data_IF_803956677643
#
_entry.id   IF_803956677643
#
_cell.length_a   1.000
_cell.length_b   1.000
_cell.length_c   1.000
_cell.angle_alpha   90.00
_cell.angle_beta   90.00
_cell.angle_gamma   90.00
#
_symmetry.space_group_name_H-M   'P 1'
#
loop_
_entity.id
_entity.type
_entity.pdbx_description
1 polymer ?
#
# COMPACT_ATOMS: atom_id res chain seq x y z
N UNK A 1 19.87 -5.44 31.23
CA UNK A 1 18.70 -4.53 31.14
C UNK A 1 17.95 -5.22 32.09
N UNK A 2 17.45 -4.13 33.21
CA UNK A 2 16.46 -4.58 34.48
C UNK A 2 15.29 -4.83 33.83
N UNK A 3 14.78 -6.32 35.05
CA UNK A 3 13.33 -6.92 34.84
C UNK A 3 12.23 -5.56 34.96
N UNK A 4 12.77 -4.91 36.08
CA UNK A 4 11.78 -3.22 35.56
C UNK A 4 11.52 -2.56 34.48
N UNK A 5 12.47 -2.51 33.04
CA UNK A 5 13.18 -2.00 32.38
C UNK A 5 12.03 -2.93 31.22
N UNK A 6 12.04 -3.96 31.61
CA UNK A 6 11.31 -4.86 30.61
C UNK A 6 10.20 -4.93 30.68
N UNK A 7 9.73 -5.04 31.62
CA UNK A 7 7.82 -4.80 32.01
C UNK A 7 7.23 -3.78 31.59
N UNK A 8 7.75 -2.27 31.87
CA UNK A 8 7.64 -1.42 30.99
C UNK A 8 7.89 -0.98 29.85
N UNK A 9 8.72 -1.94 29.28
CA UNK A 9 8.92 -2.10 27.77
C UNK A 9 7.50 -3.02 27.04
N UNK A 10 7.15 -4.12 27.69
CA UNK A 10 6.14 -4.96 27.63
C UNK A 10 4.64 -4.32 27.55
N UNK A 11 4.67 -3.00 28.47
CA UNK A 11 3.16 -2.46 28.98
C UNK A 11 2.81 -1.63 27.88
N UNK A 12 4.28 -0.82 27.62
CA UNK A 12 4.14 0.44 26.34
C UNK A 12 4.15 -0.32 25.22
N UNK A 13 4.61 -1.58 24.62
CA UNK A 13 3.69 -2.27 23.66
C UNK A 13 2.54 -2.83 23.34
N UNK A 14 2.29 -3.40 24.70
CA UNK A 14 0.42 -3.86 24.88
C UNK A 14 0.02 -2.79 24.40
N UNK A 15 0.05 -1.55 25.65
CA UNK A 15 -1.04 -0.28 24.88
C UNK A 15 -0.82 0.07 23.39
N UNK A 16 0.49 0.27 22.77
CA UNK A 16 0.48 0.66 21.27
C UNK A 16 -0.45 -0.18 20.43
N UNK A 17 -0.09 -2.05 20.65
CA UNK A 17 -0.98 -2.35 20.05
C UNK A 17 -2.45 -2.52 19.88
N UNK A 18 -3.01 -1.74 21.21
CA UNK A 18 -4.18 -1.66 21.23
C UNK A 18 -5.34 -0.76 20.63
N UNK A 19 -4.12 0.54 20.58
CA UNK A 19 -4.39 1.64 19.96
C UNK A 19 -4.31 1.40 18.78
N UNK A 20 -2.90 0.66 17.75
CA UNK A 20 -3.19 0.64 16.57
C UNK A 20 -3.84 -0.27 16.24
N UNK A 21 -4.53 -1.56 16.57
CA UNK A 21 -5.46 -2.48 16.20
C UNK A 21 -6.66 -1.99 16.54
N UNK A 22 -7.27 -0.74 17.58
CA UNK A 22 -8.56 0.15 17.34
C UNK A 22 -8.66 1.44 15.81
N UNK A 23 -7.63 1.49 15.77
CA UNK A 23 -7.23 2.73 14.90
C UNK A 23 -7.48 2.27 13.55
N UNK A 24 -7.02 0.61 13.17
CA UNK A 24 -7.03 0.39 12.07
C UNK A 24 -8.26 -0.40 11.89
N UNK A 25 -8.97 -0.64 12.89
CA UNK A 25 -9.90 -1.62 12.47
C UNK A 25 -11.13 -0.49 12.44
N UNK A 26 -10.94 0.75 13.06
CA UNK A 26 -11.91 1.94 12.97
C UNK A 26 -11.84 2.51 11.62
N UNK A 27 -10.66 3.03 11.19
CA UNK A 27 -10.79 3.22 9.33
C UNK A 27 -11.43 2.02 8.94
N UNK A 28 -11.05 1.04 8.81
CA UNK A 28 -11.68 -0.20 8.01
C UNK A 28 -12.83 -0.14 7.87
N UNK A 29 -13.46 0.17 8.68
CA UNK A 29 -15.21 -0.18 9.01
C UNK A 29 -15.91 1.54 8.27
N UNK A 30 -15.00 2.68 8.66
CA UNK A 30 -14.81 3.89 8.22
C UNK A 30 -15.09 3.68 6.94
N UNK A 31 -14.44 2.62 5.79
CA UNK A 31 -14.01 2.86 4.47
C UNK A 31 -15.02 1.56 3.86
N UNK A 32 -15.59 0.96 4.67
CA UNK A 32 -16.35 -0.72 4.74
C UNK A 32 -17.62 -0.35 3.78
N UNK A 33 -18.23 1.09 3.96
CA UNK A 33 -19.72 1.26 3.46
C UNK A 33 -19.52 1.54 1.96
N UNK A 34 -18.46 2.44 1.89
CA UNK A 34 -17.79 2.58 0.25
C UNK A 34 -17.63 1.62 -0.34
N UNK A 35 -16.48 0.71 0.39
CA UNK A 35 -16.54 0.12 -0.40
C UNK A 35 -17.05 -1.26 -0.91
N UNK A 36 -18.49 -1.69 -0.27
CA UNK A 36 -19.67 -2.19 -0.37
C UNK A 36 -20.14 -1.56 -1.67
N UNK A 37 -20.16 0.09 -2.17
CA UNK A 37 -21.11 0.00 -2.57
C UNK A 37 -20.16 0.49 -3.88
N UNK A 38 -19.15 0.79 -3.62
CA UNK A 38 -18.06 1.01 -5.30
C UNK A 38 -17.42 -0.34 -5.42
N UNK A 39 -17.17 -1.38 -4.63
CA UNK A 39 -15.91 -2.26 -5.61
C UNK A 39 -17.25 -3.93 -5.18
N UNK A 40 -18.20 -3.68 -4.95
CA UNK A 40 -18.77 -5.67 -4.53
C UNK A 40 -20.26 -5.18 -5.31
N UNK A 41 -20.62 -4.04 -5.79
CA UNK A 41 -21.94 -4.03 -6.65
C UNK A 41 -20.95 -3.95 -7.78
N UNK A 42 -20.06 -4.15 -8.56
CA UNK A 42 -19.75 -3.23 -9.57
C UNK A 42 -19.39 -4.85 -10.31
N UNK A 43 -18.99 -5.44 -11.58
CA UNK A 43 -18.25 -6.44 -12.31
C UNK A 43 -16.69 -6.51 -11.73
N UNK A 44 -16.31 -7.51 -11.38
CA UNK A 44 -14.99 -7.26 -11.11
C UNK A 44 -13.71 -7.68 -11.91
N UNK A 45 -13.24 -6.04 -11.85
CA UNK A 45 -11.86 -6.23 -12.28
C UNK A 45 -10.94 -6.91 -11.64
N UNK A 46 -9.93 -6.82 -12.69
CA UNK A 46 -8.68 -7.61 -11.86
C UNK A 46 -7.77 -6.70 -10.86
N UNK A 47 -7.98 -5.10 -11.20
CA UNK A 47 -7.82 -4.53 -10.14
C UNK A 47 -8.34 -4.49 -8.80
N UNK A 48 -9.75 -4.68 -8.78
CA UNK A 48 -10.43 -4.41 -7.67
C UNK A 48 -10.52 -5.91 -6.47
N UNK A 49 -9.79 -7.37 -7.86
CA UNK A 49 -9.35 -8.17 -6.80
C UNK A 49 -7.91 -8.00 -6.41
N UNK A 50 -6.79 -7.15 -6.69
CA UNK A 50 -5.58 -6.96 -6.56
C UNK A 50 -6.08 -6.22 -5.28
N UNK A 51 -6.41 -5.07 -5.04
CA UNK A 51 -7.11 -3.97 -4.39
C UNK A 51 -7.78 -4.86 -2.69
N UNK A 52 -8.64 -5.91 -3.16
CA UNK A 52 -8.86 -6.59 -2.02
C UNK A 52 -8.00 -7.18 -1.70
N UNK A 53 -7.70 -8.18 -1.84
CA UNK A 53 -6.46 -8.82 -1.50
C UNK A 53 -5.40 -8.07 -0.67
N UNK A 54 -4.69 -6.93 -1.03
CA UNK A 54 -3.99 -5.98 -0.23
C UNK A 54 -4.70 -5.28 0.89
N UNK A 55 -5.91 -4.92 0.46
CA UNK A 55 -7.02 -4.13 2.10
C UNK A 55 -6.86 -5.59 3.00
N UNK A 56 -7.30 -6.51 2.89
CA UNK A 56 -7.41 -7.82 3.78
C UNK A 56 -6.16 -8.16 4.14
N UNK A 57 -5.44 -8.80 3.20
CA UNK A 57 -4.25 -9.05 3.56
C UNK A 57 -3.40 -8.37 4.81
N UNK A 58 -3.07 -6.90 4.39
CA UNK A 58 -2.81 -5.86 4.92
C UNK A 58 -3.82 -5.60 6.08
N UNK A 59 -4.77 -6.10 6.53
CA UNK A 59 -5.36 -6.19 8.13
C UNK A 59 -5.25 -7.20 8.77
N UNK A 60 -5.02 -8.41 7.91
CA UNK A 60 -4.86 -9.59 9.06
C UNK A 60 -3.13 -9.54 9.43
N UNK A 61 -2.29 -9.18 8.60
CA UNK A 61 -0.59 -8.95 8.76
C UNK A 61 -0.58 -7.58 9.94
N UNK A 62 -1.71 -6.78 9.98
CA UNK A 62 -1.37 -5.75 10.86
C UNK A 62 -2.00 -6.17 12.44
N UNK A 63 -3.19 -7.06 12.27
CA UNK A 63 -3.58 -7.73 13.77
C UNK A 63 -2.76 -8.80 14.62
N UNK A 64 -2.29 -9.33 13.36
CA UNK A 64 -1.38 -10.24 13.30
C UNK A 64 -0.36 -10.15 14.45
N UNK A 65 0.52 -8.27 13.81
CA UNK A 65 1.23 -8.15 14.38
C UNK A 65 1.36 -7.47 15.59
N UNK A 66 0.04 -6.85 15.62
CA UNK A 66 -0.51 -6.45 17.54
C UNK A 66 -0.79 -7.40 18.44
N UNK A 67 -1.13 -8.40 17.72
CA UNK A 67 -1.26 -9.43 18.86
C UNK A 67 0.08 -10.10 19.78
N UNK A 68 0.95 -9.86 18.66
CA UNK A 68 2.33 -10.29 18.96
C UNK A 68 3.06 -9.68 19.44
N UNK A 69 2.87 -8.57 20.45
CA UNK A 69 3.14 -8.07 21.39
C UNK A 69 3.37 -8.30 22.86
N UNK A 70 2.76 -9.24 23.06
CA UNK A 70 2.58 -9.77 24.71
C UNK A 70 0.93 -9.01 25.08
N UNK A 71 -0.44 -9.01 23.96
CA UNK A 71 -1.05 -9.29 24.18
C UNK A 71 -2.07 -10.38 24.45
N UNK A 72 -1.55 -11.71 23.09
CA UNK A 72 -1.93 -13.14 23.83
C UNK A 72 -0.61 -13.58 24.12
N UNK A 73 -0.76 -14.61 24.97
CA UNK A 73 0.92 -15.42 25.09
C UNK A 73 0.21 -16.77 24.08
N UNK A 74 1.13 -16.73 23.50
CA UNK A 74 2.02 -17.41 22.44
C UNK A 74 3.05 -18.93 22.24
N UNK A 75 2.56 -20.06 22.75
CA UNK A 75 3.72 -21.07 23.29
C UNK A 75 4.80 -20.89 21.59
N UNK A 76 5.89 -21.29 22.41
CA UNK A 76 7.26 -21.26 21.56
C UNK A 76 7.27 -21.95 19.96
N UNK A 77 6.31 -23.16 19.85
CA UNK A 77 6.43 -24.11 18.62
C UNK A 77 5.94 -23.10 17.61
N UNK A 78 4.50 -22.07 17.77
CA UNK A 78 3.38 -21.64 17.32
C UNK A 78 4.07 -19.96 17.09
N UNK A 79 5.06 -20.07 18.16
CA UNK A 79 5.72 -18.61 17.98
C UNK A 79 6.60 -18.49 16.74
N UNK A 80 7.16 -19.37 16.39
CA UNK A 80 8.09 -19.76 15.15
C UNK A 80 7.36 -19.77 13.87
N UNK A 81 6.61 -20.27 13.70
CA UNK A 81 5.89 -20.13 12.14
C UNK A 81 4.68 -19.32 12.36
N UNK A 82 4.50 -18.27 12.99
CA UNK A 82 3.81 -17.13 13.19
C UNK A 82 4.94 -16.80 12.76
N UNK A 83 6.17 -15.87 13.37
CA UNK A 83 7.25 -15.16 12.69
C UNK A 83 7.14 -14.89 11.57
N UNK A 84 7.63 -16.49 10.93
CA UNK A 84 7.98 -16.76 9.58
C UNK A 84 6.55 -15.98 8.64
N UNK A 85 5.15 -16.51 8.89
CA UNK A 85 4.12 -16.12 8.79
C UNK A 85 4.39 -14.34 8.28
N UNK A 86 4.60 -13.57 9.27
CA UNK A 86 4.43 -12.46 9.43
C UNK A 86 5.28 -12.04 8.51
N UNK A 87 6.66 -11.99 8.16
CA UNK A 87 7.58 -11.88 7.50
C UNK A 87 7.61 -11.93 6.31
N UNK A 88 7.07 -13.52 6.16
CA UNK A 88 6.40 -13.80 4.76
C UNK A 88 5.07 -13.03 4.00
N UNK A 89 4.68 -12.99 4.47
CA UNK A 89 2.97 -12.27 4.48
C UNK A 89 3.46 -10.53 4.14
N UNK A 90 4.03 -10.17 5.13
CA UNK A 90 4.92 -8.34 4.59
C UNK A 90 5.50 -8.65 3.45
N UNK A 91 6.37 -9.60 3.16
CA UNK A 91 7.13 -9.59 1.77
C UNK A 91 6.19 -9.93 0.28
N UNK A 92 5.16 -10.73 0.34
CA UNK A 92 4.46 -10.54 -0.27
C UNK A 92 3.25 -9.63 -0.64
N UNK A 93 2.99 -8.73 0.49
CA UNK A 93 2.25 -7.20 0.59
C UNK A 93 2.82 -6.50 0.05
N UNK A 94 4.18 -6.16 0.25
CA UNK A 94 5.08 -5.65 -0.72
C UNK A 94 4.55 -5.50 -1.77
N UNK A 95 5.45 -6.77 -2.23
CA UNK A 95 5.35 -6.80 -4.17
C UNK A 95 3.87 -7.04 -4.51
N UNK A 96 2.54 -6.87 -3.80
CA UNK A 96 1.41 -6.82 -4.68
C UNK A 96 1.16 -4.78 -4.32
N UNK A 97 1.37 -4.33 -3.40
CA UNK A 97 1.30 -3.41 -3.07
C UNK A 97 2.08 -2.44 -4.16
N UNK A 98 3.49 -3.00 -4.64
CA UNK A 98 4.49 -2.13 -5.24
C UNK A 98 3.61 -2.36 -7.17
N UNK A 99 3.09 -3.85 -7.20
CA UNK A 99 2.65 -4.10 -8.67
C UNK A 99 1.47 -2.97 -8.72
N UNK A 100 0.55 -2.88 -7.91
CA UNK A 100 -1.01 -1.93 -7.80
C UNK A 100 -0.14 -0.14 -8.02
N UNK A 101 1.52 0.69 -7.84
CA UNK A 101 1.45 1.15 -7.48
C UNK A 101 2.22 2.29 -8.82
N UNK A 102 3.20 1.07 -9.66
CA UNK A 102 3.44 0.50 -10.61
C UNK A 102 2.05 0.82 -11.90
N UNK A 103 1.43 0.04 -11.41
CA UNK A 103 -0.26 -0.09 -12.59
C UNK A 103 -0.96 1.27 -12.15
N UNK A 104 -1.33 1.79 -11.05
CA UNK A 104 -1.45 3.43 -10.75
C UNK A 104 -0.61 4.50 -11.53
N UNK A 105 0.58 4.21 -11.85
CA UNK A 105 1.31 5.49 -12.17
C UNK A 105 1.63 5.21 -13.67
N UNK A 106 1.36 3.69 -13.93
CA UNK A 106 1.19 3.48 -15.69
C UNK A 106 0.05 4.04 -16.51
N UNK A 107 -1.32 4.06 -15.61
CA UNK A 107 -2.57 5.10 -15.70
C UNK A 107 -2.24 6.33 -15.86
N UNK A 108 -1.57 6.83 -15.00
CA UNK A 108 -1.70 7.86 -14.93
C UNK A 108 -0.81 8.86 -15.78
N UNK A 109 0.44 8.20 -16.20
CA UNK A 109 1.71 8.27 -17.60
C UNK A 109 0.87 8.39 -18.96
N UNK A 110 -0.44 8.07 -19.34
CA UNK A 110 -1.12 7.85 -20.31
C UNK A 110 -0.66 6.45 -21.03
N UNK A 111 -0.41 5.71 -19.97
CA UNK A 111 -0.71 4.06 -20.63
C UNK A 111 1.06 4.02 -21.32
N UNK A 112 1.86 4.74 -21.17
CA UNK A 112 2.72 4.92 -21.73
C UNK A 112 4.11 3.73 -21.35
N UNK A 113 3.60 2.58 -22.37
CA UNK A 113 4.51 1.15 -22.55
C UNK A 113 6.00 1.19 -22.13
N UNK A 114 6.87 2.20 -22.74
CA UNK A 114 8.44 2.07 -22.29
C UNK A 114 8.54 2.42 -21.05
N UNK A 115 8.17 3.61 -20.12
CA UNK A 115 7.78 3.59 -18.39
C UNK A 115 7.43 2.44 -17.87
N UNK A 116 6.39 1.64 -17.74
CA UNK A 116 6.16 0.67 -17.50
C UNK A 116 7.05 -0.30 -17.40
N UNK A 117 7.98 -0.94 -18.66
CA UNK A 117 8.97 -1.50 -19.10
C UNK A 117 10.37 -1.55 -18.20
N UNK A 118 10.65 0.21 -18.34
CA UNK A 118 11.78 0.80 -17.49
C UNK A 118 11.35 0.39 -16.16
N UNK A 119 9.61 0.80 -15.44
CA UNK A 119 9.96 0.62 -14.26
C UNK A 119 9.51 -1.35 -13.20
N UNK A 120 9.28 -1.61 -14.60
CA UNK A 120 9.34 -3.01 -14.27
C UNK A 120 10.28 -4.13 -14.12
N UNK A 121 11.41 -3.13 -15.28
CA UNK A 121 12.60 -3.68 -15.35
C UNK A 121 13.81 -3.78 -14.16
N UNK A 122 13.29 -2.50 -13.20
CA UNK A 122 14.10 -2.36 -12.22
C UNK A 122 13.56 -2.65 -11.01
N UNK A 123 12.32 -3.30 -10.87
CA UNK A 123 11.52 -3.80 -10.17
C UNK A 123 11.75 -5.25 -9.88
N UNK A 124 12.15 -6.11 -11.08
CA UNK A 124 12.12 -7.51 -10.95
C UNK A 124 13.65 -7.74 -10.51
N UNK A 125 15.02 -7.10 -10.44
CA UNK A 125 15.71 -7.27 -9.76
C UNK A 125 15.91 -7.48 -8.40
N UNK A 126 15.35 -6.49 -7.97
CA UNK A 126 15.36 -6.17 -6.55
C UNK A 126 14.31 -6.96 -5.73
N UNK A 127 13.17 -7.17 -6.53
CA UNK A 127 12.33 -8.36 -6.07
C UNK A 127 12.66 -9.80 -6.08
N UNK A 128 14.19 -9.96 -6.92
CA UNK A 128 14.46 -11.67 -7.13
C UNK A 128 15.71 -12.03 -5.79
N UNK A 129 16.33 -10.19 -5.67
CA UNK A 129 17.58 -10.39 -4.35
C UNK A 129 16.66 -10.40 -3.47
N UNK A 130 15.43 -9.25 -2.63
CA UNK A 130 14.58 -10.14 -1.52
C UNK A 130 13.80 -10.77 -1.27
N UNK A 131 13.59 -11.74 -2.49
CA UNK A 131 13.63 -12.98 -1.72
C UNK A 131 14.28 -13.66 -2.18
N UNK A 132 15.49 -14.12 -2.72
CA UNK A 132 16.04 -14.84 -2.49
C UNK A 132 16.91 -14.27 -1.27
N UNK A 133 17.24 -13.30 -0.41
CA UNK A 133 17.28 -12.78 0.91
C UNK A 133 16.61 -13.52 1.98
N UNK A 134 15.46 -13.67 1.61
CA UNK A 134 14.42 -13.72 2.61
C UNK A 134 14.35 -15.78 2.51
N UNK A 135 14.57 -16.02 1.46
CA UNK A 135 14.86 -17.76 1.45
C UNK A 135 15.66 -17.88 2.20
N UNK A 136 17.02 -17.45 2.01
CA UNK A 136 18.48 -17.76 2.60
C UNK A 136 18.34 -17.39 3.84
N UNK A 137 17.82 -16.17 4.66
CA UNK A 137 17.59 -15.91 6.38
C UNK A 137 16.33 -16.75 6.43
N UNK A 138 14.88 -17.03 6.37
CA UNK A 138 14.16 -17.94 6.40
C UNK A 138 14.12 -18.76 6.53
N UNK A 139 14.95 -19.82 5.58
CA UNK A 139 14.48 -21.55 5.28
C UNK A 139 15.89 -21.94 6.27
N UNK A 140 16.80 -20.87 6.98
CA UNK A 140 17.86 -21.56 8.32
C UNK A 140 17.28 -21.40 10.04
N UNK A 141 17.03 -22.16 10.41
CA UNK A 141 16.14 -22.55 11.22
C UNK A 141 17.19 -22.20 12.76
N UNK A 142 18.40 -22.17 12.41
CA UNK A 142 19.65 -21.37 13.43
C UNK A 142 19.84 -19.84 13.37
N UNK A 143 19.22 -19.47 12.59
CA UNK A 143 19.18 -17.85 12.43
C UNK A 143 18.26 -16.76 13.86
N UNK A 144 17.10 -17.82 14.06
CA UNK A 144 16.30 -16.84 14.58
C UNK A 144 16.10 -18.14 16.23
N UNK A 145 16.25 -17.15 17.30
CA UNK A 145 15.87 -17.75 18.70
C UNK A 145 14.97 -16.78 19.44
N UNK A 146 14.01 -18.08 19.80
CA UNK A 146 13.09 -17.22 20.62
C UNK A 146 13.21 -17.43 21.97
N UNK A 147 13.17 -16.63 22.67
CA UNK A 147 13.44 -17.43 24.10
C UNK A 147 12.06 -16.50 24.84
N UNK A 148 12.16 -17.37 25.47
CA UNK A 148 10.55 -17.25 26.80
C UNK A 148 11.21 -16.53 27.98
N UNK A 149 10.72 -15.34 28.05
CA UNK A 149 10.93 -14.93 29.53
C UNK A 149 10.04 -14.97 30.18
N UNK A 150 10.24 -15.89 31.57
CA UNK A 150 9.30 -15.82 32.76
C UNK A 150 9.75 -14.83 34.00
N UNK A 151 9.02 -13.93 33.67
CA UNK A 151 8.60 -13.03 34.76
C UNK A 151 7.40 -13.08 35.90
N UNK A 152 7.62 -12.98 37.12
CA UNK A 152 6.65 -13.38 38.25
C UNK A 152 5.36 -12.60 37.78
N UNK A 153 5.14 -11.88 37.45
CA UNK A 153 3.77 -11.22 36.81
C UNK A 153 3.56 -11.78 34.95
N UNK A 154 4.33 -12.16 34.18
CA UNK A 154 4.12 -12.11 32.77
C UNK A 154 5.21 -13.34 31.88
N UNK A 155 4.60 -14.17 31.59
CA UNK A 155 4.90 -14.95 30.54
C UNK A 155 5.02 -14.38 28.55
N UNK A 156 6.18 -14.08 28.18
CA UNK A 156 6.63 -13.26 26.87
C UNK A 156 7.11 -13.88 26.03
N UNK A 157 7.12 -14.04 25.19
CA UNK A 157 8.47 -14.28 23.58
C UNK A 157 9.00 -13.20 23.30
N UNK A 158 10.46 -13.37 23.30
CA UNK A 158 11.05 -12.35 22.72
C UNK A 158 11.83 -13.02 21.24
N UNK A 159 11.78 -12.38 20.38
CA UNK A 159 12.31 -12.65 18.96
C UNK A 159 14.23 -11.89 19.20
N UNK A 160 14.72 -13.54 19.01
CA UNK A 160 16.19 -12.45 19.20
C UNK A 160 17.16 -13.15 17.48
N UNK A 161 17.43 -11.88 16.63
CA UNK A 161 18.51 -12.57 15.80
C UNK A 161 19.47 -12.40 15.85
N UNK A 162 20.01 -14.08 15.32
CA UNK A 162 21.85 -14.56 16.17
C UNK A 162 22.74 -13.81 14.73
N UNK A 163 22.30 -14.07 13.60
CA UNK A 163 23.19 -12.88 12.85
C UNK A 163 23.07 -11.57 12.69
N UNK A 164 24.08 -10.45 12.37
CA UNK A 164 24.01 -8.93 12.44
C UNK A 164 23.13 -8.60 11.96
N UNK A 165 22.56 -7.70 12.34
CA UNK A 165 21.22 -6.85 10.95
C UNK A 165 22.18 -6.42 9.48
N UNK A 166 23.13 -6.45 9.43
CA UNK A 166 23.59 -6.16 8.14
C UNK A 166 23.36 -6.52 7.01
N UNK A 167 22.82 -7.99 6.66
CA UNK A 167 21.99 -8.33 5.35
C UNK A 167 20.99 -7.61 4.86
N UNK A 168 20.47 -7.55 6.57
CA UNK A 168 18.58 -7.35 6.11
C UNK A 168 19.06 -5.64 6.10
N UNK A 169 19.63 -4.79 6.78
CA UNK A 169 20.12 -3.43 6.20
C UNK A 169 20.46 -3.26 4.80
N UNK A 170 21.56 -3.74 4.22
CA UNK A 170 21.95 -3.63 2.99
C UNK A 170 20.84 -4.01 1.70
N UNK A 171 19.90 -4.85 1.71
CA UNK A 171 19.15 -5.27 0.62
C UNK A 171 17.74 -4.36 0.76
N UNK A 172 17.36 -3.82 1.99
CA UNK A 172 16.40 -2.59 2.36
C UNK A 172 16.88 -1.50 1.28
N UNK A 173 17.78 -1.14 1.62
CA UNK A 173 18.38 0.34 0.67
C UNK A 173 17.93 0.49 -0.88
N UNK A 174 18.19 -0.85 -1.95
CA UNK A 174 17.56 -0.89 -3.13
C UNK A 174 15.77 -0.79 -3.06
N UNK A 175 15.02 -1.21 -1.90
CA UNK A 175 13.84 -0.97 -2.20
C UNK A 175 13.51 0.69 -1.75
N UNK A 176 14.20 0.48 -0.44
CA UNK A 176 13.68 2.49 -0.34
C UNK A 176 14.06 3.14 -1.18
N UNK A 177 14.70 3.16 -2.81
CA UNK A 177 15.81 4.22 -3.27
C UNK A 177 14.29 3.81 -4.38
N UNK A 178 14.00 2.51 -4.78
CA UNK A 178 12.92 2.83 -5.79
C UNK A 178 11.74 2.84 -5.54
N UNK A 179 11.11 2.74 -4.09
CA UNK A 179 9.57 3.68 -3.46
C UNK A 179 10.14 5.29 -3.36
N UNK A 180 11.18 5.83 -2.95
CA UNK A 180 11.76 7.12 -3.38
C UNK A 180 11.26 7.73 -4.77
N UNK A 181 11.91 6.63 -5.85
CA UNK A 181 11.69 6.98 -6.91
C UNK A 181 10.29 7.15 -7.55
N UNK A 182 9.29 5.62 -7.52
CA UNK A 182 7.93 6.02 -7.52
C UNK A 182 7.47 7.19 -6.99
N UNK A 183 7.58 7.46 -5.75
CA UNK A 183 7.21 8.54 -5.16
C UNK A 183 7.63 9.93 -5.71
N UNK A 184 8.69 10.51 -5.98
CA UNK A 184 8.70 11.50 -7.26
C UNK A 184 8.34 11.65 -8.40
N UNK A 185 8.00 10.31 -9.04
CA UNK A 185 7.73 10.08 -10.30
C UNK A 185 5.80 10.59 -10.14
N UNK A 186 5.55 10.20 -8.65
CA UNK A 186 4.12 10.52 -8.35
C UNK A 186 3.70 11.66 -8.07
N UNK A 187 4.29 12.10 -7.55
CA UNK A 187 4.32 13.75 -6.65
C UNK A 187 4.64 14.66 -8.44
N UNK A 188 6.26 14.34 -9.15
CA UNK A 188 5.74 15.17 -10.41
C UNK A 188 4.88 15.62 -11.19
N UNK A 189 4.10 14.70 -11.12
CA UNK A 189 2.86 14.54 -11.98
C UNK A 189 1.65 15.33 -11.35
N UNK A 190 1.55 14.90 -10.15
CA UNK A 190 0.69 15.51 -9.34
C UNK A 190 0.74 17.43 -9.72
N UNK A 191 2.03 17.51 -9.37
CA UNK A 191 2.43 19.12 -9.45
C UNK A 191 2.10 19.16 -10.88
N UNK A 192 2.20 18.79 -11.77
CA UNK A 192 2.00 18.60 -13.13
C UNK A 192 1.01 19.39 -13.31
N UNK A 193 -0.26 18.10 -13.44
CA UNK A 193 -1.23 18.40 -12.87
C UNK A 193 -2.14 19.89 -12.54
N UNK A 194 -1.53 20.14 -10.95
CA UNK A 194 -2.06 21.18 -10.32
C UNK A 194 -1.95 22.28 -11.15
N UNK A 195 -0.21 22.53 -11.44
CA UNK A 195 -0.21 23.79 -12.06
C UNK A 195 -1.22 23.87 -13.85
N UNK A 196 -1.06 22.74 -14.56
CA UNK A 196 -2.31 22.81 -15.65
C UNK A 196 -3.77 23.36 -15.04
N UNK A 197 -3.92 23.10 -13.78
CA UNK A 197 -5.37 23.13 -13.55
C UNK A 197 -5.09 24.44 -12.58
N UNK A 198 -4.17 25.42 -12.34
CA UNK A 198 -3.77 26.45 -11.56
C UNK A 198 -4.15 27.93 -12.42
N UNK A 199 -3.17 27.34 -13.66
CA UNK A 199 -3.19 28.18 -15.03
C UNK A 199 -4.81 28.30 -15.42
N UNK A 200 -5.40 27.31 -15.54
CA UNK A 200 -7.13 27.05 -15.99
C UNK A 200 -8.04 28.18 -15.27
N UNK A 201 -7.72 28.05 -13.93
CA UNK A 201 -8.86 28.56 -12.89
C UNK A 201 -8.16 30.18 -12.57
N UNK A 202 -6.68 30.31 -13.05
CA UNK A 202 -6.37 31.64 -13.17
C UNK A 202 -6.98 32.73 -14.67
N UNK A 203 -7.14 31.79 -15.26
CA UNK A 203 -7.53 32.31 -16.71
C UNK A 203 -8.97 32.38 -17.28
N UNK A 204 -9.70 31.77 -15.77
CA UNK A 204 -11.44 31.55 -15.73
C UNK A 204 -11.45 32.55 -14.40
N UNK A 205 -10.59 33.82 -13.77
CA UNK A 205 -10.52 34.42 -13.26
C UNK A 205 -11.83 35.96 -14.20
N UNK A 206 -13.04 35.69 -14.09
CA UNK A 206 -13.70 36.59 -15.23
C UNK A 206 -13.17 37.68 -14.95
N UNK A 207 -13.00 37.94 -16.08
CA UNK A 207 -12.59 39.86 -16.74
C UNK A 207 -14.26 40.12 -15.78
N UNK A 208 -14.43 40.80 -14.49
CA UNK A 208 -15.81 41.72 -14.07
C UNK A 208 -15.60 42.45 -14.93
N UNK A 209 -15.17 42.86 -15.89
CA UNK A 209 -15.15 44.28 -16.51
C UNK A 209 -16.23 44.04 -18.14
N UNK A 210 -16.60 42.39 -18.18
CA UNK A 210 -16.94 41.73 -19.55
C UNK A 210 -18.37 41.57 -19.46
N UNK A 211 -18.96 40.96 -18.55
CA UNK A 211 -20.43 40.85 -18.43
C UNK A 211 -21.19 41.32 -17.97
N UNK A 212 -21.12 42.61 -18.09
CA UNK A 212 -22.54 43.61 -18.03
C UNK A 212 -23.56 42.94 -19.44
N UNK A 213 -23.24 42.14 -20.39
CA UNK A 213 -24.09 41.88 -21.23
C UNK A 213 -24.19 40.14 -21.36
N UNK A 214 -25.23 39.95 -20.49
CA UNK A 214 -26.23 39.14 -20.70
C UNK A 214 -26.51 37.57 -21.45
N UNK A 215 -24.92 36.65 -20.91
CA UNK A 215 -25.24 35.33 -21.22
C UNK A 215 -25.37 34.08 -19.78
N UNK A 216 -26.73 33.80 -19.78
CA UNK A 216 -26.70 32.66 -18.95
C UNK A 216 -25.62 31.32 -18.82
N UNK A 217 -25.17 31.37 -18.62
CA UNK A 217 -23.72 30.43 -18.56
C UNK A 217 -24.28 29.41 -17.36
N UNK A 218 -24.34 27.89 -17.62
CA UNK A 218 -24.88 26.88 -16.72
C UNK A 218 -23.49 25.90 -16.78
N UNK A 219 -22.93 26.01 -15.33
CA UNK A 219 -21.17 25.57 -15.28
C UNK A 219 -21.69 24.15 -14.82
N UNK A 220 -22.99 23.43 -14.88
CA UNK A 220 -22.92 21.74 -14.32
C UNK A 220 -22.62 20.76 -16.14
N UNK A 221 -22.96 20.94 -17.09
CA UNK A 221 -23.26 20.69 -18.30
C UNK A 221 -22.17 20.17 -18.84
N UNK A 222 -20.92 20.62 -18.67
CA UNK A 222 -19.59 20.41 -19.59
C UNK A 222 -18.61 19.80 -18.84
N UNK A 223 -18.50 19.79 -17.71
CA UNK A 223 -17.50 18.90 -17.10
C UNK A 223 -17.73 17.32 -16.62
N UNK A 224 -19.39 16.91 -17.51
CA UNK A 224 -19.66 15.89 -17.45
C UNK A 224 -19.28 15.21 -18.70
N UNK A 225 -19.49 16.12 -20.03
CA UNK A 225 -18.89 15.62 -21.29
C UNK A 225 -18.16 16.45 -21.71
N UNK A 226 -16.48 16.77 -20.81
CA UNK A 226 -15.47 16.32 -21.02
C UNK A 226 -14.63 14.97 -20.30
N UNK A 227 -15.21 14.32 -18.77
CA UNK A 227 -15.37 13.17 -18.30
C UNK A 227 -15.73 12.15 -19.44
N UNK A 228 -16.70 12.13 -19.92
CA UNK A 228 -17.29 11.33 -21.10
C UNK A 228 -16.92 11.27 -22.29
N UNK A 229 -15.66 12.24 -22.54
CA UNK A 229 -15.53 12.38 -23.91
C UNK A 229 -13.92 11.87 -23.38
N UNK A 230 -13.86 11.82 -22.37
CA UNK A 230 -12.30 11.37 -21.84
C UNK A 230 -12.30 9.32 -21.64
N UNK A 231 -13.99 9.17 -21.46
CA UNK A 231 -14.02 7.78 -21.08
C UNK A 231 -14.35 7.22 -22.85
N UNK A 232 -14.91 8.03 -23.62
CA UNK A 232 -15.09 7.50 -24.80
C UNK A 232 -13.80 7.34 -26.04
N UNK A 233 -13.03 7.97 -25.74
CA UNK A 233 -11.48 7.56 -26.34
C UNK A 233 -10.88 6.71 -25.93
N UNK A 234 -10.85 6.67 -24.40
CA UNK A 234 -10.48 4.85 -23.98
C UNK A 234 -11.63 3.57 -24.63
N UNK A 235 -12.82 3.64 -24.99
CA UNK A 235 -13.72 2.80 -25.51
C UNK A 235 -13.42 2.73 -26.70
N UNK A 236 -12.85 3.76 -27.61
CA UNK A 236 -12.55 3.80 -29.20
C UNK A 236 -11.26 2.84 -29.52
N UNK A 237 -9.98 3.19 -28.19
CA UNK A 237 -8.38 2.51 -28.52
C UNK A 237 -9.10 0.56 -27.97
N UNK A 238 -9.77 0.28 -27.18
CA UNK A 238 -10.35 -0.98 -27.12
C UNK A 238 -10.96 -2.08 -28.60
N UNK A 239 -11.60 -1.08 -29.35
CA UNK A 239 -12.40 -1.96 -30.86
C UNK A 239 -11.75 -2.64 -30.92
N UNK A 240 -10.33 -2.76 -31.27
CA UNK A 240 -9.77 -4.09 -32.03
C UNK A 240 -9.44 -5.53 -30.56
N UNK A 241 -9.84 -5.29 -29.72
CA UNK A 241 -9.57 -6.49 -28.55
C UNK A 241 -11.09 -6.88 -28.09
N UNK A 242 -11.50 -7.52 -28.67
CA UNK A 242 -13.46 -8.01 -28.12
C UNK A 242 -13.26 -8.52 -26.75
N UNK A 243 -13.96 -8.06 -26.05
CA UNK A 243 -14.21 -8.26 -24.64
C UNK A 243 -13.49 -8.20 -23.72
N UNK A 244 -13.86 -6.86 -23.12
CA UNK A 244 -13.95 -6.73 -21.23
C UNK A 244 -14.41 -4.88 -21.22
N UNK A 245 -15.18 -4.83 -20.61
CA UNK A 245 -15.77 -3.52 -20.65
C UNK A 245 -15.65 -3.07 -19.19
N UNK A 246 -14.65 -2.13 -19.15
CA UNK A 246 -14.21 -1.88 -17.63
C UNK A 246 -14.57 -0.04 -17.80
N UNK A 247 -15.80 0.40 -17.41
CA UNK A 247 -15.53 1.92 -16.69
C UNK A 247 -15.07 2.01 -15.90
N UNK A 248 -14.31 3.23 -15.72
CA UNK A 248 -13.29 3.99 -15.01
C UNK A 248 -13.96 3.92 -13.52
N UNK A 249 -13.62 3.73 -12.50
CA UNK A 249 -13.21 4.26 -10.93
C UNK A 249 -11.59 3.71 -10.99
#
# INVERSE_FOLDING_TARGET
>A
MSEQDAVAGLRWNNNISVVTITLISYEYFLLLDKEVKYVWKRPWSPMSYLYLIVRYLGLFLALLWGCWGGLLYIPKPVSYNLVVLMEWGYSAYGCIAEVILIWRLYALYNCSKLLLWILLGLFLPILAVSIGTDVLLYSRPNVFSVKEIITADAKYCTFSFKMGPMPAIYTSIPVACYDTLLLILAAAKLVKHLKERKKINEFDKPNIFGDIMGWHFNPGDEYLRALQRYCAIYSRSASHHQYLGYACL
#
